data_IF_073846164310
#
_entry.id   IF_073846164310
#
_cell.length_a   1.000
_cell.length_b   1.000
_cell.length_c   1.000
_cell.angle_alpha   90.00
_cell.angle_beta   90.00
_cell.angle_gamma   90.00
#
_symmetry.space_group_name_H-M   'P 1'
#
loop_
_entity.id
_entity.type
_entity.pdbx_description
1 polymer ?
#
# COMPACT_ATOMS: atom_id res chain seq x y z
N UNK A 1 77.51 -2.91 -39.53
CA UNK A 1 77.10 -3.73 -40.32
C UNK A 1 75.67 -3.92 -39.67
N UNK A 2 74.79 -4.51 -40.94
CA UNK A 2 73.25 -4.67 -41.10
C UNK A 2 72.74 -5.15 -40.34
N UNK A 3 71.86 -5.15 -39.57
CA UNK A 3 70.38 -5.88 -38.55
C UNK A 3 70.29 -7.28 -38.54
N UNK A 4 69.84 -7.47 -37.70
CA UNK A 4 68.93 -8.75 -37.27
C UNK A 4 67.54 -8.80 -36.91
N UNK A 5 66.30 -9.21 -37.98
CA UNK A 5 65.01 -8.92 -37.16
C UNK A 5 64.64 -10.31 -36.87
N UNK A 6 63.99 -10.46 -35.98
CA UNK A 6 62.71 -11.29 -35.86
C UNK A 6 64.03 -12.88 -34.19
N UNK A 7 63.00 -12.58 -33.51
CA UNK A 7 61.45 -12.86 -33.02
C UNK A 7 60.65 -12.40 -31.70
N UNK A 8 59.93 -11.66 -31.42
CA UNK A 8 59.46 -11.67 -29.96
C UNK A 8 58.45 -12.86 -29.75
N UNK A 9 59.06 -14.52 -29.05
CA UNK A 9 58.18 -15.02 -28.41
C UNK A 9 56.74 -14.67 -28.13
N UNK A 10 55.63 -15.29 -28.37
CA UNK A 10 54.72 -14.95 -27.86
C UNK A 10 54.03 -15.60 -26.63
N UNK A 11 54.08 -15.03 -25.63
CA UNK A 11 53.93 -15.46 -23.90
C UNK A 11 52.30 -15.57 -24.31
N UNK A 12 51.90 -16.41 -23.97
CA UNK A 12 50.76 -17.57 -23.86
C UNK A 12 49.73 -16.30 -22.51
N UNK A 13 48.59 -15.56 -23.50
CA UNK A 13 47.72 -15.13 -22.48
C UNK A 13 46.82 -15.85 -22.08
N UNK A 14 47.66 -16.14 -20.66
CA UNK A 14 46.55 -17.84 -19.69
C UNK A 14 44.75 -17.13 -19.91
N UNK A 15 44.19 -18.25 -20.47
CA UNK A 15 42.68 -17.58 -20.97
C UNK A 15 41.53 -17.68 -19.20
N UNK A 16 42.70 -17.99 -18.07
CA UNK A 16 41.79 -17.24 -16.98
C UNK A 16 41.39 -15.97 -16.35
N UNK A 17 41.78 -15.45 -16.79
CA UNK A 17 42.10 -14.24 -16.43
C UNK A 17 41.02 -13.03 -16.92
N UNK A 18 40.21 -13.45 -18.12
CA UNK A 18 39.00 -12.77 -18.36
C UNK A 18 38.16 -13.54 -17.96
N UNK A 19 37.60 -14.32 -17.22
CA UNK A 19 36.63 -14.77 -16.45
C UNK A 19 36.49 -13.88 -15.01
N UNK A 20 37.13 -13.48 -14.30
CA UNK A 20 37.38 -12.31 -12.92
C UNK A 20 36.86 -10.91 -12.78
N UNK A 21 36.51 -10.84 -14.20
CA UNK A 21 36.39 -9.31 -14.53
C UNK A 21 34.91 -8.71 -15.54
N UNK A 22 33.69 -9.96 -15.28
CA UNK A 22 32.75 -9.66 -15.60
C UNK A 22 31.93 -9.95 -14.37
N UNK A 23 31.84 -9.07 -13.55
CA UNK A 23 30.30 -9.02 -13.06
C UNK A 23 29.72 -7.27 -12.82
N UNK A 24 30.10 -6.56 -13.78
CA UNK A 24 29.79 -5.32 -13.57
C UNK A 24 28.72 -4.74 -14.69
N UNK A 25 28.31 -5.92 -15.72
CA UNK A 25 27.15 -5.56 -16.77
C UNK A 25 25.45 -6.27 -16.61
N UNK A 26 25.59 -7.14 -16.04
CA UNK A 26 24.05 -7.75 -15.50
C UNK A 26 23.78 -7.71 -14.55
N UNK A 27 24.32 -6.75 -13.47
CA UNK A 27 22.80 -6.25 -12.58
C UNK A 27 21.52 -5.30 -12.93
N UNK A 28 20.92 -6.49 -13.56
CA UNK A 28 19.49 -6.18 -14.15
C UNK A 28 18.84 -5.15 -12.51
N UNK A 29 19.14 -3.81 -12.66
CA UNK A 29 18.30 -3.77 -11.75
C UNK A 29 17.13 -3.72 -12.48
N UNK A 30 16.03 -5.14 -12.15
CA UNK A 30 14.94 -4.67 -11.77
C UNK A 30 14.06 -2.83 -10.83
N UNK A 31 14.53 -2.11 -12.24
CA UNK A 31 14.08 -1.04 -11.47
C UNK A 31 13.03 -0.88 -10.66
N UNK A 32 13.11 -1.36 -9.44
CA UNK A 32 11.79 -1.10 -8.04
C UNK A 32 10.75 -0.32 -9.16
N UNK A 33 9.66 -1.02 -9.85
CA UNK A 33 8.72 -0.58 -9.79
C UNK A 33 7.31 -0.93 -8.92
N UNK A 34 8.32 -0.56 -7.48
CA UNK A 34 7.38 0.05 -6.81
C UNK A 34 6.67 1.17 -7.51
N UNK A 35 5.65 0.63 -7.87
CA UNK A 35 4.14 1.06 -8.54
C UNK A 35 4.08 1.41 -7.09
N UNK A 36 3.79 2.00 -6.83
CA UNK A 36 3.10 3.27 -5.27
C UNK A 36 1.50 2.55 -5.26
N UNK A 37 1.59 0.93 -4.51
CA UNK A 37 0.41 0.20 -4.52
C UNK A 37 0.02 0.51 -3.11
N UNK A 38 0.27 1.62 -2.33
CA UNK A 38 0.07 2.21 -0.98
C UNK A 38 -0.72 3.08 -1.03
N UNK A 39 -1.59 3.66 -2.15
CA UNK A 39 -3.11 4.65 -1.88
C UNK A 39 -4.75 4.44 -2.70
N UNK A 40 -4.42 2.76 -2.73
CA UNK A 40 -5.77 2.14 -3.15
C UNK A 40 -6.84 2.45 -2.42
N UNK A 41 -6.34 2.44 -1.13
CA UNK A 41 -7.43 1.96 0.19
C UNK A 41 -7.65 2.80 1.07
N UNK A 42 -7.61 4.02 1.20
CA UNK A 42 -7.53 5.36 2.06
C UNK A 42 -8.64 6.44 0.94
N UNK A 43 -9.61 5.58 0.01
CA UNK A 43 -10.48 5.92 -0.89
C UNK A 43 -11.43 5.04 -1.22
N UNK A 44 -12.50 5.12 -1.44
CA UNK A 44 -13.55 3.95 -1.94
C UNK A 44 -14.06 3.99 -3.61
N UNK A 45 -13.82 2.70 -3.69
CA UNK A 45 -13.98 2.78 -5.19
C UNK A 45 -15.08 3.11 -5.82
N UNK A 46 -15.21 3.22 -7.31
CA UNK A 46 -16.38 4.26 -8.38
C UNK A 46 -17.39 3.57 -7.79
N UNK A 47 -17.64 2.11 -7.44
CA UNK A 47 -18.56 1.48 -7.66
C UNK A 47 -18.97 1.19 -6.45
N UNK A 48 -18.76 1.87 -5.41
CA UNK A 48 -18.90 1.90 -3.61
C UNK A 48 -19.31 3.23 -3.38
N UNK A 49 -20.50 4.22 -3.65
CA UNK A 49 -20.82 4.87 -3.89
C UNK A 49 -21.32 5.30 -2.69
N UNK A 50 -21.55 4.42 -1.32
CA UNK A 50 -21.70 4.33 0.09
C UNK A 50 -21.05 3.95 0.72
N UNK A 51 -19.86 3.66 0.52
CA UNK A 51 -19.00 3.09 1.32
C UNK A 51 -19.07 1.92 2.09
N UNK A 52 -19.82 0.79 1.52
CA UNK A 52 -20.19 -0.59 1.99
C UNK A 52 -18.92 -1.22 2.06
N UNK A 53 -17.91 -1.26 1.59
CA UNK A 53 -16.95 -2.11 1.26
C UNK A 53 -15.31 -1.18 1.44
N UNK A 54 -15.80 0.20 1.86
CA UNK A 54 -14.40 0.48 2.06
C UNK A 54 -13.84 -0.12 3.19
N UNK A 55 -12.35 -0.08 3.22
CA UNK A 55 -11.39 -0.88 3.71
C UNK A 55 -10.08 -0.22 4.10
N UNK A 56 -10.56 1.73 4.34
CA UNK A 56 -9.46 2.23 4.39
C UNK A 56 -9.02 2.47 6.10
N UNK A 57 -8.14 3.79 6.34
CA UNK A 57 -7.87 3.59 7.89
C UNK A 57 -8.33 5.08 8.40
N UNK A 58 -8.94 5.88 7.26
CA UNK A 58 -9.70 6.84 8.00
C UNK A 58 -10.74 6.75 9.94
N UNK A 59 -9.66 7.22 10.67
CA UNK A 59 -10.43 7.72 12.05
C UNK A 59 -10.83 8.83 12.01
N UNK A 60 -11.25 9.69 11.70
CA UNK A 60 -11.99 10.87 12.10
C UNK A 60 -12.76 11.30 11.36
N UNK A 61 -14.04 12.03 12.27
CA UNK A 61 -15.01 12.09 11.18
C UNK A 61 -15.10 13.59 10.33
N UNK A 62 -16.40 14.09 10.01
CA UNK A 62 -15.77 15.09 8.87
C UNK A 62 -15.75 16.43 9.61
N UNK A 63 -15.81 16.64 10.79
CA UNK A 63 -15.42 17.88 11.82
C UNK A 63 -14.39 17.80 12.68
N UNK A 64 -13.38 16.52 12.17
CA UNK A 64 -12.06 16.27 13.02
C UNK A 64 -12.20 15.57 14.22
N UNK A 65 -13.55 15.21 14.25
CA UNK A 65 -13.30 14.82 15.68
C UNK A 65 -12.91 13.18 15.37
N UNK A 66 -11.93 12.70 16.56
CA UNK A 66 -11.18 11.51 16.64
C UNK A 66 -12.60 9.92 17.24
N UNK A 67 -12.28 9.13 15.96
CA UNK A 67 -13.14 7.79 16.25
C UNK A 67 -12.59 6.84 17.37
N UNK A 68 -13.91 6.59 17.90
CA UNK A 68 -14.17 5.71 19.10
C UNK A 68 -13.98 4.51 18.40
N UNK A 69 -13.23 3.25 19.57
CA UNK A 69 -13.03 1.91 19.03
C UNK A 69 -14.43 1.30 18.88
N UNK A 70 -14.18 0.25 18.22
CA UNK A 70 -15.66 -0.62 17.64
C UNK A 70 -16.09 -1.37 18.70
N UNK A 71 -14.94 -2.09 18.81
CA UNK A 71 -15.04 -3.55 20.18
C UNK A 71 -15.54 -2.88 21.57
N UNK A 72 -15.37 -1.12 21.54
CA UNK A 72 -16.36 -0.77 23.21
C UNK A 72 -18.17 -0.55 22.72
N UNK A 73 -18.37 -0.49 21.38
CA UNK A 73 -19.67 -0.12 21.49
C UNK A 73 -20.89 -1.53 20.20
N UNK A 74 -20.54 -2.07 21.12
CA UNK A 74 -21.46 -3.55 20.17
C UNK A 74 -22.93 -3.07 19.40
N UNK A 75 -23.46 -2.42 20.05
CA UNK A 75 -24.65 -1.93 19.86
C UNK A 75 -24.51 -1.50 17.99
N UNK A 76 -23.70 -1.09 17.80
CA UNK A 76 -23.42 0.21 16.45
C UNK A 76 -23.01 -1.44 15.09
N UNK A 77 -22.24 -2.81 15.74
CA UNK A 77 -21.71 -3.46 14.82
C UNK A 77 -22.75 -4.87 15.15
N UNK A 78 -22.74 -5.38 16.34
CA UNK A 78 -23.26 -6.90 16.65
C UNK A 78 -24.22 -7.42 15.47
N UNK A 79 -25.28 -6.80 14.49
CA UNK A 79 -25.88 -7.30 13.71
C UNK A 79 -25.28 -7.60 12.16
N UNK A 80 -24.48 -6.67 11.92
CA UNK A 80 -23.77 -6.64 10.58
C UNK A 80 -21.98 -7.48 10.78
N UNK A 81 -21.55 -7.31 11.93
CA UNK A 81 -19.93 -7.83 11.80
C UNK A 81 -19.78 -8.94 12.91
N UNK A 82 -18.22 -10.21 12.47
CA UNK A 82 -18.63 -10.80 13.19
C UNK A 82 -17.36 -10.37 14.24
N UNK A 83 -17.05 -10.64 15.59
CA UNK A 83 -16.18 -10.00 16.22
C UNK A 83 -14.62 -10.33 15.84
N UNK A 84 -14.31 -10.92 15.02
CA UNK A 84 -13.05 -10.85 14.28
C UNK A 84 -12.95 -9.90 13.33
N UNK A 85 -14.10 -9.31 12.59
CA UNK A 85 -13.83 -7.89 11.79
C UNK A 85 -13.70 -6.97 12.99
N UNK A 86 -14.38 -6.71 13.65
CA UNK A 86 -14.14 -5.80 14.70
C UNK A 86 -13.02 -5.59 15.32
N UNK A 87 -12.30 -6.54 15.75
CA UNK A 87 -10.79 -6.48 16.13
C UNK A 87 -9.80 -6.31 15.05
N UNK A 88 -10.28 -6.09 13.31
CA UNK A 88 -9.59 -5.77 12.22
C UNK A 88 -9.68 -4.21 11.92
N UNK A 89 -10.93 -4.28 12.30
CA UNK A 89 -11.38 -2.23 11.77
C UNK A 89 -11.35 -1.33 12.80
N UNK A 90 -10.63 -1.94 13.87
CA UNK A 90 -9.92 -1.04 15.34
C UNK A 90 -11.25 -0.06 15.20
N UNK A 91 -10.94 1.42 15.07
CA UNK A 91 -11.86 2.56 15.16
C UNK A 91 -11.82 3.43 13.72
N UNK A 92 -11.87 2.13 12.57
CA UNK A 92 -11.63 3.26 11.33
C UNK A 92 -13.10 3.07 11.11
N UNK A 93 -13.46 4.50 10.49
CA UNK A 93 -14.54 4.73 9.26
C UNK A 93 -15.33 3.67 8.66
N UNK A 94 -16.64 3.04 8.67
CA UNK A 94 -17.47 2.17 8.07
C UNK A 94 -18.68 2.39 8.11
N UNK A 95 -19.21 1.40 7.24
CA UNK A 95 -20.67 1.40 6.93
C UNK A 95 -21.08 0.06 7.05
N UNK A 96 -21.19 -0.24 8.36
CA UNK A 96 -21.68 -1.83 8.65
C UNK A 96 -23.31 -2.12 8.39
N UNK A 97 -24.08 -0.98 8.35
CA UNK A 97 -26.02 -0.67 8.42
C UNK A 97 -26.27 -0.43 6.80
N UNK A 98 -24.59 -0.26 5.92
CA UNK A 98 -25.21 0.13 4.59
C UNK A 98 -26.32 1.26 4.32
N UNK A 99 -25.66 2.51 5.45
CA UNK A 99 -26.31 3.51 5.52
C UNK A 99 -25.79 4.69 4.28
N UNK A 100 -27.32 5.06 3.38
CA UNK A 100 -27.05 6.01 2.28
C UNK A 100 -25.96 6.97 2.52
N UNK A 101 -26.05 8.14 3.29
CA UNK A 101 -24.95 8.92 4.00
C UNK A 101 -23.26 8.52 3.62
N UNK A 102 -23.26 6.85 4.04
CA UNK A 102 -21.82 6.44 3.89
C UNK A 102 -21.20 5.83 4.96
N UNK A 103 -19.60 5.91 4.88
CA UNK A 103 -19.06 5.96 6.05
C UNK A 103 -18.75 6.69 7.41
N UNK A 104 -19.18 6.09 8.56
CA UNK A 104 -19.17 6.51 9.81
C UNK A 104 -18.33 5.82 10.96
N UNK A 105 -18.13 6.71 12.10
CA UNK A 105 -17.64 6.47 12.99
C UNK A 105 -18.56 6.81 14.44
N UNK A 106 -17.92 6.08 15.61
CA UNK A 106 -18.42 6.25 16.99
C UNK A 106 -17.61 7.27 17.38
N UNK A 107 -18.07 8.40 17.82
CA UNK A 107 -17.11 9.62 18.58
C UNK A 107 -17.81 9.84 20.22
N UNK A 108 -18.85 9.17 20.38
CA UNK A 108 -18.96 8.93 21.99
C UNK A 108 -19.89 8.26 22.26
N UNK A 109 -20.08 6.81 23.00
CA UNK A 109 -21.14 6.24 23.64
C UNK A 109 -21.77 5.60 22.70
N UNK A 110 -22.95 6.12 22.97
CA UNK A 110 -24.39 5.72 21.50
C UNK A 110 -24.63 6.81 20.50
N UNK A 111 -23.41 8.15 20.40
CA UNK A 111 -23.39 8.87 19.31
C UNK A 111 -22.55 8.46 18.65
N UNK A 112 -22.79 8.67 16.82
CA UNK A 112 -21.63 8.41 15.79
C UNK A 112 -21.67 9.57 14.92
N UNK A 113 -20.73 9.71 13.79
CA UNK A 113 -20.96 10.97 12.97
C UNK A 113 -19.98 10.71 11.79
N UNK A 114 -20.70 10.71 10.68
CA UNK A 114 -19.88 10.74 9.35
C UNK A 114 -18.84 11.08 8.93
N UNK A 115 -17.92 9.82 8.08
CA UNK A 115 -16.40 10.43 7.37
C UNK A 115 -16.39 11.27 6.24
N UNK A 116 -15.48 11.69 6.07
CA UNK A 116 -15.30 12.62 4.99
C UNK A 116 -14.38 11.14 3.89
N UNK A 117 -14.89 10.24 3.19
CA UNK A 117 -14.50 9.27 2.82
C UNK A 117 -13.95 9.81 1.23
N UNK A 118 -13.28 9.89 0.84
CA UNK A 118 -12.82 10.30 -0.94
C UNK A 118 -13.12 9.03 -1.63
N UNK A 119 -13.58 9.57 -2.40
CA UNK A 119 -13.41 8.14 -4.36
C UNK A 119 -12.36 8.46 -4.76
N UNK A 120 -11.82 7.06 -5.17
CA UNK A 120 -10.55 7.03 -5.62
C UNK A 120 -11.04 7.13 -6.89
N UNK A 121 -9.66 7.84 -7.56
CA UNK A 121 -9.19 8.70 -8.69
C UNK A 121 -10.21 10.22 -8.97
N UNK A 122 -10.85 10.40 -7.93
CA UNK A 122 -11.11 12.09 -7.58
C UNK A 122 -10.31 12.55 -6.17
N UNK A 123 -9.13 13.33 -7.08
CA UNK A 123 -8.50 13.92 -6.02
C UNK A 123 -9.13 14.98 -6.09
N UNK A 124 -9.06 16.07 -4.61
CA UNK A 124 -9.77 17.32 -4.57
C UNK A 124 -8.06 18.14 -5.63
#
# INVERSE_FOLDING_TARGET
MRTPIRGIPYAAVSPLIIFVLIPLLTKRATDGLSAKSRDTDECRSQSDAIGANYQGKLNVAYDGTECQPWSKHPHFYRFHWTEERVEREKNYCRNPDEDIFGPWCVVHKTTFKYCNVPRCGKLN
#
